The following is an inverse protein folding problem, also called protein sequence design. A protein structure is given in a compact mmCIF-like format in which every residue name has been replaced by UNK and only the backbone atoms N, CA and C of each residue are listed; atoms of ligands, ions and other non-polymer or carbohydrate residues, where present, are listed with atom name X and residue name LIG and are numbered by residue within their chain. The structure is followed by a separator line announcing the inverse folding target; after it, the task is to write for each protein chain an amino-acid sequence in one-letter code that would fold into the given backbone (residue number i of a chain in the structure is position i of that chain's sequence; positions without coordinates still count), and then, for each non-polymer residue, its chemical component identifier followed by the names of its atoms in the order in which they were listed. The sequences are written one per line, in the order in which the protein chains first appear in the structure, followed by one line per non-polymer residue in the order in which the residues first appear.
data_IF_921567010042
#
_entry.id   IF_921567010042
#
_cell.length_a   1.000
_cell.length_b   1.000
_cell.length_c   1.000
_cell.angle_alpha   90.00
_cell.angle_beta   90.00
_cell.angle_gamma   90.00
#
_symmetry.space_group_name_H-M   'P 1'
#
loop_
_entity.id
_entity.type
_entity.pdbx_description
1 polymer ?
#
# COMPACT_ATOMS: atom_id res chain seq x y z
N UNK A 1 -30.22 -21.02 1.59
CA UNK A 1 -28.86 -19.71 1.99
C UNK A 1 -28.16 -20.31 2.52
N UNK A 2 -26.79 -19.56 1.70
CA UNK A 2 -25.35 -20.74 2.12
C UNK A 2 -24.68 -19.83 3.44
N UNK A 3 -24.72 -20.08 4.67
CA UNK A 3 -24.19 -19.65 5.68
C UNK A 3 -22.33 -19.21 5.55
N UNK A 4 -22.19 -17.51 5.24
CA UNK A 4 -20.76 -17.47 5.04
C UNK A 4 -20.32 -16.97 6.20
N UNK A 5 -19.54 -17.96 7.02
CA UNK A 5 -18.57 -17.72 8.30
C UNK A 5 -17.45 -16.89 7.58
N UNK A 6 -17.37 -15.35 7.78
CA UNK A 6 -16.06 -14.26 7.91
C UNK A 6 -14.92 -14.57 9.15
N UNK A 7 -13.35 -14.93 8.73
CA UNK A 7 -12.63 -14.72 9.69
C UNK A 7 -11.91 -13.31 9.57
N UNK A 8 -11.53 -12.36 10.49
CA UNK A 8 -10.38 -11.95 10.74
C UNK A 8 -8.82 -12.23 10.25
N UNK A 9 -8.48 -11.54 9.51
CA UNK A 9 -6.86 -11.29 9.32
C UNK A 9 -6.33 -10.36 9.74
N UNK A 10 -5.42 -10.59 10.55
CA UNK A 10 -4.61 -9.65 10.82
C UNK A 10 -3.49 -9.13 9.90
N UNK A 11 -4.13 -7.35 9.67
CA UNK A 11 -3.12 -6.72 8.69
C UNK A 11 -2.31 -5.61 9.31
N UNK A 12 -0.97 -6.04 9.81
CA UNK A 12 -0.40 -5.06 10.15
C UNK A 12 1.28 -5.18 9.52
N UNK A 13 1.52 -3.43 9.10
CA UNK A 13 2.43 -3.02 8.06
C UNK A 13 3.46 -3.60 9.10
N UNK A 14 4.92 -4.17 8.42
CA UNK A 14 6.53 -4.27 9.16
C UNK A 14 6.85 -2.83 9.27
N UNK A 15 7.60 -2.95 10.19
CA UNK A 15 8.61 -1.83 10.39
C UNK A 15 9.14 -0.65 8.76
N UNK A 16 9.56 -1.88 7.69
CA UNK A 16 10.08 -1.41 6.82
C UNK A 16 9.21 -1.03 5.97
N UNK A 17 7.63 -1.68 6.44
CA UNK A 17 6.82 -0.96 5.14
C UNK A 17 6.26 0.39 5.78
N UNK A 18 6.04 0.46 6.73
CA UNK A 18 5.62 1.65 7.81
C UNK A 18 6.52 2.84 7.23
N UNK A 19 8.19 2.16 7.16
CA UNK A 19 8.92 3.61 7.06
C UNK A 19 9.10 3.75 5.41
N UNK A 20 8.86 3.05 4.51
CA UNK A 20 8.37 3.51 3.05
C UNK A 20 7.12 3.82 2.83
N UNK A 21 6.34 3.78 3.32
CA UNK A 21 4.94 4.02 3.52
C UNK A 21 4.89 6.04 4.19
N UNK A 22 5.55 6.18 4.93
CA UNK A 22 6.11 7.56 5.63
C UNK A 22 6.81 8.45 4.82
N UNK A 23 7.89 7.95 3.70
CA UNK A 23 8.56 8.08 3.02
C UNK A 23 7.55 8.81 1.84
N UNK A 24 6.84 8.01 1.02
CA UNK A 24 6.11 8.31 0.22
C UNK A 24 5.29 9.52 0.38
N UNK A 25 4.95 9.43 1.74
CA UNK A 25 4.18 10.60 2.10
C UNK A 25 4.66 12.05 2.17
N UNK A 26 6.25 12.46 2.57
CA UNK A 26 7.37 12.94 2.57
C UNK A 26 7.65 13.49 1.34
N UNK A 27 7.83 12.52 0.52
CA UNK A 27 8.15 12.70 -1.14
C UNK A 27 7.03 13.77 -1.23
N UNK A 28 5.79 13.53 -1.08
CA UNK A 28 4.44 13.91 -1.73
C UNK A 28 4.31 15.77 -1.32
N UNK A 29 4.86 15.84 0.16
CA UNK A 29 4.62 16.51 0.86
C UNK A 29 5.43 17.64 0.53
N UNK A 30 7.03 17.55 0.25
CA UNK A 30 8.19 17.83 -0.53
C UNK A 30 7.60 18.41 -1.54
N UNK A 31 7.19 17.65 -2.91
CA UNK A 31 6.92 17.92 -3.95
C UNK A 31 5.91 19.29 -4.34
N UNK A 32 4.43 18.77 -3.24
CA UNK A 32 3.55 20.12 -3.10
C UNK A 32 4.36 21.98 -3.15
N UNK A 33 5.41 21.66 -2.67
CA UNK A 33 6.33 23.25 -2.64
C UNK A 33 6.84 23.66 -3.51
N UNK A 34 7.33 22.85 -4.48
CA UNK A 34 7.88 22.92 -5.79
C UNK A 34 6.80 23.86 -6.19
N UNK A 35 7.82 25.25 -7.31
CA UNK A 35 7.19 25.23 -8.56
C UNK A 35 6.77 24.52 -9.31
N UNK A 36 5.11 25.17 -10.19
CA UNK A 36 4.82 24.69 -10.88
C UNK A 36 5.30 24.63 -12.64
N UNK A 37 6.00 23.65 -12.80
CA UNK A 37 6.52 23.31 -14.64
C UNK A 37 5.45 23.08 -15.02
N UNK A 38 4.79 22.34 -15.03
CA UNK A 38 3.52 21.62 -15.84
C UNK A 38 2.38 21.36 -15.01
N UNK A 39 0.81 22.12 -15.70
CA UNK A 39 -0.39 21.93 -15.10
C UNK A 39 -0.53 20.55 -14.64
N UNK A 40 0.03 19.27 -15.51
CA UNK A 40 -0.59 17.99 -14.76
C UNK A 40 0.38 17.34 -14.14
N UNK A 41 2.03 17.86 -13.39
CA UNK A 41 2.61 17.13 -12.76
C UNK A 41 2.46 16.66 -11.82
N UNK A 42 1.61 17.75 -10.93
CA UNK A 42 0.84 17.22 -9.13
C UNK A 42 -0.10 16.19 -9.54
N UNK A 43 -0.88 16.36 -10.57
CA UNK A 43 -2.02 15.02 -10.71
C UNK A 43 -0.91 13.62 -11.10
N UNK A 44 -0.03 13.75 -11.46
CA UNK A 44 0.72 12.60 -12.14
C UNK A 44 1.69 12.32 -10.87
N UNK A 45 2.20 13.20 -10.23
CA UNK A 45 2.68 12.45 -9.06
C UNK A 45 2.13 12.20 -7.91
N UNK A 46 1.19 12.86 -7.49
CA UNK A 46 0.33 12.64 -6.93
C UNK A 46 -0.43 10.66 -6.96
N UNK A 47 -0.59 10.93 -8.27
CA UNK A 47 -1.21 9.44 -8.43
C UNK A 47 -0.21 8.29 -8.41
N UNK A 48 1.44 8.93 -8.84
CA UNK A 48 2.21 7.27 -8.87
C UNK A 48 2.48 7.31 -7.56
N UNK A 49 2.21 8.24 -6.62
CA UNK A 49 2.28 7.79 -4.89
C UNK A 49 1.51 7.08 -4.40
N UNK A 50 0.50 7.22 -5.06
CA UNK A 50 -0.85 6.52 -4.62
C UNK A 50 -1.27 4.78 -4.99
N UNK A 51 -0.11 5.08 -6.14
CA UNK A 51 0.13 3.61 -7.00
C UNK A 51 1.50 2.93 -6.10
N UNK A 52 2.38 3.56 -5.28
CA UNK A 52 3.37 2.97 -4.68
C UNK A 52 2.42 2.17 -3.31
N UNK A 53 2.02 3.50 -2.44
CA UNK A 53 0.94 3.36 -1.16
C UNK A 53 0.45 2.03 -1.41
N UNK A 54 -0.66 2.09 -2.31
CA UNK A 54 -1.72 0.59 -2.73
C UNK A 54 -0.90 -0.34 -2.59
N UNK A 55 0.29 -0.72 -3.42
CA UNK A 55 1.19 -2.04 -3.22
C UNK A 55 1.67 -2.10 -2.08
N UNK A 56 2.33 -1.44 -1.16
CA UNK A 56 3.15 -1.45 0.16
C UNK A 56 1.91 -1.78 1.17
N UNK A 57 0.65 -1.05 1.17
CA UNK A 57 -0.37 -1.47 2.15
C UNK A 57 -1.29 -2.67 2.07
N UNK A 58 -1.00 -2.95 0.80
CA UNK A 58 -1.60 -4.51 0.54
C UNK A 58 -1.00 -5.54 0.96
N UNK A 59 0.38 -5.75 0.90
CA UNK A 59 1.11 -6.61 1.73
C UNK A 59 0.53 -7.26 2.75
N UNK A 60 0.43 -6.68 3.96
CA UNK A 60 -0.05 -6.99 5.36
C UNK A 60 -1.54 -8.18 4.51
N UNK A 61 -2.05 -7.76 3.97
CA UNK A 61 -3.60 -8.55 3.63
C UNK A 61 -3.04 -9.74 2.95
N UNK A 62 -2.14 -9.73 2.13
CA UNK A 62 -1.64 -11.03 0.62
C UNK A 62 -1.05 -12.06 2.09
N UNK A 63 0.07 -11.52 3.07
CA UNK A 63 0.58 -12.22 4.27
C UNK A 63 -0.47 -13.28 4.67
N UNK A 64 -1.70 -12.37 5.55
CA UNK A 64 -2.43 -12.80 6.02
C UNK A 64 -3.22 -13.98 5.55
N UNK A 65 -3.90 -13.75 3.79
CA UNK A 65 -4.43 -14.72 3.08
C UNK A 65 -3.39 -15.93 3.11
N UNK A 66 -2.25 -15.23 3.05
CA UNK A 66 -1.28 -17.06 2.67
C UNK A 66 -0.98 -17.54 3.87
N UNK A 67 -1.38 -17.07 5.01
CA UNK A 67 -1.43 -17.57 6.48
C UNK A 67 -2.58 -18.74 6.35
N UNK A 68 -3.87 -18.04 6.03
CA UNK A 68 -5.08 -18.65 5.52
C UNK A 68 -4.89 -19.95 4.62
N UNK A 69 -3.78 -20.44 3.77
CA UNK A 69 -4.19 -20.94 2.64
C UNK A 69 -5.14 -20.39 1.67
N UNK A 70 -5.14 -19.25 1.48
CA UNK A 70 -5.96 -18.16 0.48
C UNK A 70 -5.21 -17.26 -0.36
N UNK A 71 -4.11 -17.24 -0.25
CA UNK A 71 -3.34 -16.57 -1.05
C UNK A 71 -1.97 -17.46 -1.72
N UNK A 72 -0.83 -16.53 -2.17
CA UNK A 72 0.30 -17.17 -2.84
C UNK A 72 0.94 -17.66 -1.93
N UNK A 73 1.41 -19.47 -1.49
CA UNK A 73 2.26 -19.66 -1.04
C UNK A 73 3.87 -19.21 -1.56
N UNK A 74 4.39 -18.80 -1.20
CA UNK A 74 6.01 -19.11 -1.46
C UNK A 74 6.54 -19.86 -1.07
N UNK A 75 6.78 -21.14 -2.33
CA UNK A 75 7.84 -21.89 -1.87
C UNK A 75 8.69 -21.74 -0.68
N UNK A 76 8.58 -22.50 0.28
CA UNK A 76 9.83 -22.43 1.03
C UNK A 76 10.94 -23.41 0.49
#
# INVERSE_FOLDING_TARGET
MTDISYTNTECTLLAAEQQITQMLGDAWNQFLQLPLEHPMERNEFCLAIHACQRIILARPAIRGLADKGQGYKTAK
#
